data_IF_258410521065
#
_entry.id   IF_258410521065
#
_cell.length_a   1.000
_cell.length_b   1.000
_cell.length_c   1.000
_cell.angle_alpha   90.00
_cell.angle_beta   90.00
_cell.angle_gamma   90.00
#
_symmetry.space_group_name_H-M   'P 1'
#
loop_
_entity.id
_entity.type
_entity.pdbx_description
1 polymer ?
#
# COMPACT_ATOMS: atom_id res chain seq x y z
N UNK A 1 41.33 5.77 -50.18
CA UNK A 1 40.88 5.94 -51.47
C UNK A 1 39.05 5.39 -52.02
N UNK A 2 38.24 6.07 -52.22
CA UNK A 2 36.84 6.17 -52.67
C UNK A 2 35.99 6.06 -51.74
N UNK A 3 34.81 7.09 -51.25
CA UNK A 3 34.18 8.10 -51.90
C UNK A 3 32.68 6.93 -52.20
N UNK A 4 31.71 7.26 -51.94
CA UNK A 4 30.35 7.99 -51.89
C UNK A 4 29.82 7.95 -50.71
N UNK A 5 28.95 9.33 -50.36
CA UNK A 5 28.00 10.30 -51.08
C UNK A 5 26.57 9.39 -51.27
N UNK A 6 25.64 9.95 -49.94
CA UNK A 6 24.18 10.20 -50.31
C UNK A 6 23.58 10.61 -48.94
N UNK A 7 23.73 12.51 -48.33
CA UNK A 7 23.00 13.52 -49.31
C UNK A 7 21.61 13.18 -48.63
N UNK A 8 20.89 13.94 -48.59
CA UNK A 8 19.24 14.69 -47.81
C UNK A 8 18.51 14.02 -48.23
N UNK A 9 17.39 13.80 -47.09
CA UNK A 9 16.32 14.43 -47.13
C UNK A 9 15.92 15.50 -45.90
N UNK A 10 16.48 16.31 -46.03
CA UNK A 10 15.02 17.18 -46.56
C UNK A 10 14.20 17.98 -45.05
N UNK A 11 14.46 19.35 -44.51
CA UNK A 11 13.90 19.72 -43.76
C UNK A 11 12.27 19.99 -44.33
N UNK A 12 11.38 19.36 -43.43
CA UNK A 12 10.12 19.80 -43.78
C UNK A 12 9.30 20.53 -42.56
N UNK A 13 9.85 22.10 -42.65
CA UNK A 13 8.34 22.85 -42.44
C UNK A 13 7.98 23.08 -40.81
N UNK A 14 8.93 24.21 -39.76
CA UNK A 14 8.81 24.54 -39.07
C UNK A 14 7.48 26.09 -39.47
N UNK A 15 6.34 25.43 -39.47
CA UNK A 15 5.03 26.30 -39.58
C UNK A 15 3.72 26.32 -38.83
N UNK A 16 4.03 25.97 -37.72
CA UNK A 16 3.13 26.49 -36.67
C UNK A 16 2.71 27.83 -36.66
N UNK A 17 1.67 27.82 -36.69
CA UNK A 17 0.84 29.19 -37.32
C UNK A 17 0.45 30.07 -35.66
N UNK A 18 0.89 31.11 -35.50
CA UNK A 18 0.58 31.99 -34.78
C UNK A 18 -0.90 32.22 -35.37
N UNK A 19 -1.92 31.55 -35.59
CA UNK A 19 -3.16 32.19 -36.41
C UNK A 19 -3.97 32.55 -35.06
N UNK A 20 -3.97 34.25 -35.23
CA UNK A 20 -4.54 34.62 -33.91
C UNK A 20 -5.96 34.30 -34.00
N UNK A 21 -6.61 33.88 -32.63
CA UNK A 21 -8.03 33.94 -32.18
C UNK A 21 -8.68 34.52 -32.43
N UNK A 22 -9.32 34.34 -33.76
CA UNK A 22 -11.08 35.09 -33.67
C UNK A 22 -11.33 34.59 -32.74
N UNK A 23 -12.09 35.17 -31.85
CA UNK A 23 -12.95 34.63 -30.79
C UNK A 23 -13.97 35.01 -31.31
N UNK A 24 -14.57 33.53 -32.00
CA UNK A 24 -15.68 33.40 -31.78
C UNK A 24 -16.43 32.99 -30.47
N UNK A 25 -16.90 33.84 -29.39
CA UNK A 25 -17.44 33.39 -28.29
C UNK A 25 -18.42 32.39 -28.03
N UNK A 26 -17.78 30.80 -28.40
CA UNK A 26 -18.24 29.38 -28.39
C UNK A 26 -18.84 29.64 -26.75
N UNK A 27 -20.23 29.27 -26.45
CA UNK A 27 -20.51 29.13 -25.18
C UNK A 27 -20.10 28.47 -23.97
N UNK A 28 -20.34 29.03 -22.68
CA UNK A 28 -19.54 28.24 -22.11
C UNK A 28 -19.80 26.81 -21.43
N UNK A 29 -20.85 26.59 -21.47
CA UNK A 29 -21.80 24.90 -22.08
C UNK A 29 -20.71 24.22 -23.25
N UNK A 30 -20.48 24.56 -23.88
CA UNK A 30 -19.99 23.85 -25.47
C UNK A 30 -18.20 23.59 -24.66
N UNK A 31 -17.49 24.35 -24.70
CA UNK A 31 -16.56 24.78 -23.70
C UNK A 31 -16.56 23.62 -22.79
N UNK A 32 -17.16 23.39 -21.80
CA UNK A 32 -17.76 22.59 -20.81
C UNK A 32 -17.51 21.09 -21.22
N UNK A 33 -18.36 21.66 -21.90
CA UNK A 33 -18.33 19.08 -22.58
C UNK A 33 -17.49 19.22 -23.31
N UNK A 34 -16.40 20.21 -24.03
CA UNK A 34 -15.42 19.75 -24.41
C UNK A 34 -14.21 19.51 -23.47
N UNK A 35 -14.21 20.29 -22.29
CA UNK A 35 -13.53 19.90 -21.14
C UNK A 35 -13.90 18.38 -20.63
N UNK A 36 -15.15 18.25 -20.66
CA UNK A 36 -15.74 16.70 -20.42
C UNK A 36 -15.14 15.81 -21.07
N UNK A 37 -15.25 16.02 -22.46
CA UNK A 37 -14.43 14.91 -23.40
C UNK A 37 -13.33 14.52 -23.55
N UNK A 38 -12.38 15.73 -22.88
CA UNK A 38 -11.20 15.45 -22.94
C UNK A 38 -10.55 14.76 -21.72
N UNK A 39 -11.21 15.31 -20.15
CA UNK A 39 -10.93 14.63 -19.47
C UNK A 39 -11.16 13.24 -19.08
N UNK A 40 -12.62 12.65 -19.86
CA UNK A 40 -12.99 11.58 -19.78
C UNK A 40 -12.92 9.99 -20.39
N UNK A 41 -12.77 11.25 -22.07
CA UNK A 41 -12.84 10.49 -23.41
C UNK A 41 -11.40 10.02 -23.63
N UNK A 42 -10.65 10.84 -23.65
CA UNK A 42 -9.26 11.13 -24.28
C UNK A 42 -8.38 11.35 -23.23
N UNK A 43 -8.82 11.49 -22.06
CA UNK A 43 -8.01 10.85 -20.77
C UNK A 43 -6.84 12.21 -20.72
N UNK A 44 -7.11 13.29 -20.99
CA UNK A 44 -5.84 14.20 -21.15
C UNK A 44 -6.25 15.57 -19.92
N UNK A 45 -6.20 15.29 -18.44
CA UNK A 45 -6.40 16.04 -17.77
C UNK A 45 -5.78 17.71 -18.14
N UNK A 46 -4.74 18.03 -18.48
CA UNK A 46 -3.82 18.93 -18.66
C UNK A 46 -4.48 20.10 -19.95
N UNK A 47 -5.25 19.21 -20.86
CA UNK A 47 -5.90 20.08 -22.06
C UNK A 47 -7.51 20.25 -21.48
N UNK A 48 -7.90 19.22 -20.88
CA UNK A 48 -9.10 19.43 -20.04
C UNK A 48 -9.06 20.82 -18.76
N UNK A 49 -8.02 21.12 -18.20
CA UNK A 49 -7.79 21.89 -17.23
C UNK A 49 -7.81 23.38 -18.00
N UNK A 50 -7.21 23.42 -19.26
CA UNK A 50 -7.50 24.87 -20.10
C UNK A 50 -8.44 25.32 -20.38
N UNK A 51 -9.42 24.42 -20.87
CA UNK A 51 -10.77 24.57 -20.93
C UNK A 51 -11.48 24.95 -19.80
N UNK A 52 -11.56 24.03 -18.90
CA UNK A 52 -12.01 25.18 -17.40
C UNK A 52 -11.97 26.22 -17.10
N UNK A 53 -10.30 26.96 -16.76
CA UNK A 53 -9.88 27.26 -16.39
C UNK A 53 -10.83 28.64 -17.58
N UNK A 54 -11.12 28.54 -19.12
CA UNK A 54 -11.87 29.17 -20.13
C UNK A 54 -13.26 29.34 -19.20
N UNK A 55 -13.85 28.35 -19.15
CA UNK A 55 -15.33 28.62 -19.08
C UNK A 55 -15.48 29.29 -17.05
N UNK A 56 -14.32 29.31 -16.58
CA UNK A 56 -14.24 30.06 -14.93
C UNK A 56 -14.07 31.48 -15.49
N UNK A 57 -13.27 32.13 -16.80
CA UNK A 57 -13.20 33.37 -17.10
C UNK A 57 -14.34 34.09 -17.63
N UNK A 58 -15.38 33.40 -18.54
CA UNK A 58 -16.22 33.87 -19.10
C UNK A 58 -17.25 34.23 -18.34
N UNK A 59 -17.39 35.50 -18.22
CA UNK A 59 -18.57 36.49 -17.07
C UNK A 59 -20.25 35.99 -17.60
N UNK A 60 -19.89 34.97 -18.99
CA UNK A 60 -21.67 34.76 -19.15
C UNK A 60 -21.95 33.19 -18.75
N UNK A 61 -21.47 32.69 -17.97
CA UNK A 61 -21.12 31.40 -17.57
C UNK A 61 -21.94 31.14 -16.19
N UNK A 62 -22.86 30.56 -16.08
CA UNK A 62 -24.20 30.97 -14.83
C UNK A 62 -23.23 29.84 -13.81
N UNK A 63 -23.62 30.56 -12.77
CA UNK A 63 -23.04 30.59 -11.26
C UNK A 63 -22.36 28.28 -11.00
N UNK A 64 -24.03 27.57 -11.32
CA UNK A 64 -24.23 26.33 -11.35
C UNK A 64 -22.52 25.52 -12.02
N UNK A 65 -22.63 26.06 -13.54
CA UNK A 65 -21.50 25.89 -14.55
C UNK A 65 -20.42 26.20 -13.68
N UNK A 66 -20.02 27.40 -13.41
CA UNK A 66 -18.83 27.48 -12.78
C UNK A 66 -18.56 26.82 -11.57
N UNK A 67 -19.66 26.55 -10.63
CA UNK A 67 -19.25 25.68 -9.73
C UNK A 67 -18.61 24.27 -10.19
N UNK A 68 -19.02 23.85 -10.93
CA UNK A 68 -18.96 22.62 -11.72
C UNK A 68 -17.80 22.53 -11.97
N UNK A 69 -17.36 23.29 -13.19
CA UNK A 69 -15.79 23.78 -13.87
C UNK A 69 -14.57 23.94 -12.18
N UNK A 70 -15.31 24.56 -11.39
CA UNK A 70 -14.05 24.78 -10.34
C UNK A 70 -13.94 23.05 -9.68
N UNK A 71 -15.05 22.62 -9.63
CA UNK A 71 -14.66 20.86 -8.69
C UNK A 71 -14.08 20.40 -10.24
N UNK A 72 -14.58 19.74 -10.96
CA UNK A 72 -13.60 19.45 -12.31
C UNK A 72 -12.54 19.75 -12.49
N UNK A 73 -11.74 21.33 -12.11
CA UNK A 73 -10.23 21.70 -12.51
C UNK A 73 -9.65 21.00 -11.39
N UNK A 74 -10.31 21.00 -10.69
CA UNK A 74 -9.51 20.33 -9.06
C UNK A 74 -9.09 18.92 -9.20
N UNK A 75 -10.13 18.32 -9.61
CA UNK A 75 -10.04 17.12 -10.30
C UNK A 75 -8.90 16.37 -11.28
N UNK A 76 -8.53 17.45 -12.19
CA UNK A 76 -7.89 17.10 -13.18
C UNK A 76 -6.08 17.87 -12.26
N UNK A 77 -6.32 18.78 -11.97
CA UNK A 77 -5.14 19.24 -10.76
C UNK A 77 -4.57 18.52 -9.77
N UNK A 78 -5.08 17.38 -9.37
CA UNK A 78 -4.73 16.25 -8.96
C UNK A 78 -4.31 14.91 -10.11
N UNK A 79 -4.89 14.43 -11.11
CA UNK A 79 -4.70 13.67 -11.82
C UNK A 79 -2.82 14.09 -12.62
N UNK A 80 -2.41 15.69 -12.53
CA UNK A 80 -1.49 16.32 -12.78
C UNK A 80 -0.24 16.84 -11.82
N UNK A 81 -0.72 15.83 -10.71
CA UNK A 81 0.35 16.09 -9.64
C UNK A 81 -0.19 17.65 -8.96
N UNK A 82 -0.41 18.45 -8.92
CA UNK A 82 -0.77 19.72 -8.76
C UNK A 82 -1.61 20.01 -7.41
N UNK A 83 -1.54 19.01 -6.94
CA UNK A 83 -2.17 18.79 -5.13
C UNK A 83 -2.91 20.22 -4.38
N UNK A 84 -1.79 20.91 -4.11
CA UNK A 84 -1.90 22.07 -3.84
C UNK A 84 -2.79 23.12 -4.21
N UNK A 85 -2.88 23.49 -5.76
CA UNK A 85 -3.47 23.84 -6.87
C UNK A 85 -5.17 23.04 -6.56
N UNK A 86 -5.04 21.87 -6.78
CA UNK A 86 -6.34 21.14 -6.57
C UNK A 86 -7.17 21.45 -5.12
N UNK A 87 -6.23 21.60 -4.32
CA UNK A 87 -6.88 22.17 -2.87
C UNK A 87 -7.59 23.29 -3.21
N UNK A 88 -6.68 24.45 -3.27
CA UNK A 88 -7.37 25.81 -3.59
C UNK A 88 -8.74 26.03 -4.01
N UNK A 89 -8.50 25.05 -5.33
CA UNK A 89 -9.71 24.82 -6.11
C UNK A 89 -10.97 24.50 -5.67
N UNK A 90 -10.68 23.33 -4.72
CA UNK A 90 -12.08 22.75 -4.00
C UNK A 90 -12.04 23.80 -2.48
N UNK A 91 -11.35 24.18 -1.87
CA UNK A 91 -12.04 25.64 -1.16
C UNK A 91 -12.31 27.11 -1.44
N UNK A 92 -12.15 27.17 -2.90
CA UNK A 92 -12.93 28.37 -3.57
C UNK A 92 -14.16 27.59 -3.86
N UNK A 93 -14.44 26.79 -4.04
CA UNK A 93 -15.56 25.93 -4.48
C UNK A 93 -16.29 25.93 -2.73
N UNK A 94 -16.13 25.60 -1.86
CA UNK A 94 -17.17 25.90 -0.45
C UNK A 94 -17.59 27.32 0.06
N UNK A 95 -16.71 28.16 -0.98
CA UNK A 95 -16.66 29.69 -0.22
C UNK A 95 -17.86 30.27 -1.27
N UNK A 96 -18.26 29.15 -2.09
CA UNK A 96 -19.66 29.41 -3.02
C UNK A 96 -20.40 29.43 -2.75
N UNK A 97 -21.17 30.45 -1.95
CA UNK A 97 -22.23 30.06 -1.33
C UNK A 97 -23.47 29.23 -1.94
N UNK A 98 -23.90 29.60 -2.87
CA UNK A 98 -24.61 29.14 -4.49
C UNK A 98 -24.41 28.27 -5.02
N UNK A 99 -23.17 27.09 -5.06
CA UNK A 99 -23.02 26.00 -5.00
C UNK A 99 -23.78 24.95 -4.47
N UNK A 100 -23.91 23.87 -5.41
CA UNK A 100 -24.77 22.50 -5.29
C UNK A 100 -24.47 22.25 -3.57
N UNK A 101 -25.09 21.50 -2.78
CA UNK A 101 -24.56 20.60 -1.42
C UNK A 101 -23.95 19.51 -1.89
N UNK A 102 -24.25 18.95 -3.10
CA UNK A 102 -23.35 17.72 -3.00
C UNK A 102 -21.88 17.83 -4.02
N UNK A 103 -21.93 18.89 -4.70
CA UNK A 103 -20.47 19.77 -5.30
C UNK A 103 -19.56 19.99 -3.66
N UNK A 104 -20.00 20.51 -3.07
CA UNK A 104 -19.74 21.16 -1.72
C UNK A 104 -19.01 20.44 -0.74
N UNK A 105 -19.77 19.11 -0.61
CA UNK A 105 -19.78 17.94 -0.09
C UNK A 105 -18.79 17.29 -0.49
N UNK A 106 -18.37 17.20 -1.89
CA UNK A 106 -17.27 16.15 -2.55
C UNK A 106 -16.25 16.83 -2.87
N UNK A 107 -16.33 18.60 -2.79
CA UNK A 107 -15.19 19.13 -2.32
C UNK A 107 -14.72 19.34 -1.19
N UNK A 108 -15.00 19.12 -0.08
CA UNK A 108 -14.93 19.13 1.39
C UNK A 108 -14.28 17.77 1.92
N UNK A 109 -14.83 16.12 1.11
CA UNK A 109 -14.33 15.05 0.96
C UNK A 109 -12.54 15.15 0.20
N UNK A 110 -12.99 15.76 -0.67
CA UNK A 110 -11.55 16.08 -1.65
C UNK A 110 -10.29 16.48 -1.24
N UNK A 111 -10.78 17.78 0.28
CA UNK A 111 -9.96 18.31 1.01
C UNK A 111 -9.23 17.86 2.03
N UNK A 112 -10.42 16.95 2.84
CA UNK A 112 -10.46 15.97 4.15
C UNK A 112 -9.01 15.02 3.41
N UNK A 113 -9.02 14.33 2.16
CA UNK A 113 -8.31 13.11 1.55
C UNK A 113 -6.94 14.16 1.75
N UNK A 114 -7.21 14.84 0.70
CA UNK A 114 -5.23 15.83 0.11
C UNK A 114 -4.72 16.37 1.34
N UNK A 115 -5.17 16.73 2.19
CA UNK A 115 -4.74 17.14 3.93
C UNK A 115 -4.40 15.77 4.19
N UNK A 116 -4.29 14.38 4.71
CA UNK A 116 -3.75 13.13 4.92
C UNK A 116 -2.74 12.69 3.67
N UNK A 117 -2.84 13.22 2.47
CA UNK A 117 -2.06 12.96 1.78
C UNK A 117 -0.80 13.82 1.61
N UNK A 118 -0.94 15.30 2.15
CA UNK A 118 0.08 16.28 1.96
C UNK A 118 0.92 16.35 3.35
N UNK A 119 0.48 15.41 4.72
CA UNK A 119 0.70 15.26 5.78
C UNK A 119 2.23 15.26 6.11
N UNK A 120 3.31 15.62 5.16
CA UNK A 120 4.59 16.54 5.20
C UNK A 120 4.55 17.88 5.58
N UNK A 121 3.55 18.75 5.20
CA UNK A 121 3.63 20.45 5.44
C UNK A 121 2.31 20.26 6.17
N UNK A 122 2.08 20.38 7.01
CA UNK A 122 1.13 20.46 8.02
C UNK A 122 0.72 21.82 8.32
N UNK A 123 0.90 23.26 7.89
CA UNK A 123 0.59 24.10 8.53
C UNK A 123 -0.44 24.01 7.29
N UNK A 124 -0.25 23.01 5.57
CA UNK A 124 -0.99 23.74 4.75
C UNK A 124 -2.50 22.63 4.78
N UNK A 125 -2.27 21.57 5.47
CA UNK A 125 -2.88 20.60 5.92
C UNK A 125 -4.10 20.72 6.65
N UNK A 126 -3.41 21.79 8.11
CA UNK A 126 -3.90 22.23 9.04
C UNK A 126 -5.32 23.19 8.46
N UNK A 127 -4.25 24.32 7.66
CA UNK A 127 -5.70 25.28 7.36
C UNK A 127 -6.86 24.56 6.38
N UNK A 128 -6.66 23.72 5.65
CA UNK A 128 -7.28 23.29 4.57
C UNK A 128 -8.52 22.14 5.96
N UNK A 129 -7.93 21.72 6.62
CA UNK A 129 -9.29 20.99 7.75
C UNK A 129 -9.91 22.09 8.54
N UNK A 130 -9.28 23.02 9.12
CA UNK A 130 -10.15 23.71 9.55
C UNK A 130 -11.18 24.44 9.14
N UNK A 131 -10.98 24.94 7.30
CA UNK A 131 -12.32 25.15 6.58
C UNK A 131 -13.00 24.19 6.43
N UNK A 132 -12.76 22.91 6.04
CA UNK A 132 -14.09 21.79 5.80
C UNK A 132 -14.52 21.94 7.47
N UNK A 133 -14.36 21.45 8.66
CA UNK A 133 -14.42 21.57 10.13
C UNK A 133 -15.89 22.94 9.96
N UNK A 134 -14.79 24.17 10.27
CA UNK A 134 -16.02 25.21 10.09
C UNK A 134 -17.31 25.02 9.12
N UNK A 135 -17.07 24.85 8.07
CA UNK A 135 -18.19 25.01 7.29
C UNK A 135 -19.02 23.33 6.49
N UNK A 136 -18.65 22.33 7.23
CA UNK A 136 -19.19 20.98 7.10
C UNK A 136 -18.82 20.17 8.59
N UNK A 137 -19.04 20.92 9.92
CA UNK A 137 -18.63 19.93 11.29
C UNK A 137 -19.16 18.65 11.21
N UNK A 138 -20.54 18.58 10.57
CA UNK A 138 -21.11 17.19 11.33
C UNK A 138 -20.70 15.84 9.63
N UNK A 139 -19.94 16.36 8.85
CA UNK A 139 -19.03 15.93 7.92
C UNK A 139 -17.97 15.36 7.61
N UNK A 140 -16.88 16.46 8.51
CA UNK A 140 -15.74 16.13 9.69
C UNK A 140 -16.13 15.50 10.63
N UNK A 141 -17.18 15.70 11.33
CA UNK A 141 -16.89 14.54 12.16
C UNK A 141 -17.41 13.14 12.08
N UNK A 142 -17.84 12.93 10.62
CA UNK A 142 -18.54 11.68 10.80
C UNK A 142 -17.53 10.85 9.72
N UNK A 143 -16.73 11.26 9.09
CA UNK A 143 -15.42 11.25 8.24
C UNK A 143 -14.09 10.55 9.61
N UNK A 144 -14.08 11.82 10.81
CA UNK A 144 -13.14 11.50 11.45
C UNK A 144 -13.52 10.01 11.96
N UNK A 145 -14.87 9.57 12.64
CA UNK A 145 -15.52 8.73 12.70
C UNK A 145 -15.55 7.25 11.34
N UNK A 146 -15.66 7.33 10.80
CA UNK A 146 -15.36 6.62 9.79
C UNK A 146 -14.30 6.42 9.71
N UNK A 147 -12.77 6.72 9.46
CA UNK A 147 -11.56 6.90 9.95
C UNK A 147 -10.85 5.85 10.85
N UNK A 148 -11.35 6.81 12.00
CA UNK A 148 -11.09 5.91 13.45
C UNK A 148 -11.88 4.51 13.15
N UNK A 149 -12.79 4.21 12.90
CA UNK A 149 -13.70 2.77 12.70
C UNK A 149 -12.55 1.91 11.53
N UNK A 150 -11.64 2.48 10.98
CA UNK A 150 -10.88 2.04 9.89
C UNK A 150 -9.53 2.03 10.58
N UNK A 151 -9.09 2.16 11.79
CA UNK A 151 -7.94 2.33 11.92
C UNK A 151 -7.54 0.87 13.09
N UNK A 152 -6.69 0.56 13.30
CA UNK A 152 -6.14 -1.25 13.59
C UNK A 152 -4.40 -0.70 14.43
N UNK A 153 -4.53 -1.02 15.66
CA UNK A 153 -3.16 -0.90 16.40
C UNK A 153 -2.40 -1.88 15.47
N UNK A 154 -1.16 -2.00 14.73
CA UNK A 154 -0.71 -3.07 14.36
C UNK A 154 0.87 -3.33 15.85
N UNK A 155 0.32 -4.18 16.25
CA UNK A 155 1.69 -4.60 17.40
C UNK A 155 2.64 -5.55 17.22
N UNK A 156 4.11 -5.58 17.47
CA UNK A 156 4.60 -6.58 16.93
C UNK A 156 6.00 -6.68 18.32
N UNK A 157 6.63 -7.13 18.13
CA UNK A 157 7.98 -7.48 19.06
C UNK A 157 9.11 -8.18 18.45
N UNK A 158 10.41 -6.96 18.08
CA UNK A 158 11.51 -7.33 17.90
C UNK A 158 12.18 -8.48 18.61
N UNK A 159 13.28 -8.89 18.29
CA UNK A 159 13.80 -9.87 19.08
C UNK A 159 15.58 -10.56 18.44
N UNK A 160 16.74 -10.64 18.76
CA UNK A 160 17.72 -11.14 17.68
C UNK A 160 17.15 -12.75 18.43
N UNK A 161 18.29 -13.23 17.23
CA UNK A 161 18.37 -14.60 17.01
C UNK A 161 18.78 -15.53 18.35
N UNK A 162 19.62 -14.32 19.20
CA UNK A 162 20.18 -15.18 20.78
C UNK A 162 19.18 -15.07 21.83
N UNK A 163 17.84 -14.93 21.70
CA UNK A 163 17.11 -14.04 22.40
C UNK A 163 17.16 -12.95 23.70
N UNK A 164 17.78 -11.75 22.82
CA UNK A 164 18.49 -10.79 23.22
C UNK A 164 17.13 -9.54 22.33
N UNK A 165 16.81 -8.45 23.12
CA UNK A 165 15.70 -7.84 22.75
C UNK A 165 16.33 -5.73 21.97
N UNK A 166 16.72 -6.15 20.71
CA UNK A 166 17.03 -5.12 20.20
C UNK A 166 16.58 -3.83 20.74
N UNK A 167 17.62 -2.95 21.54
CA UNK A 167 17.26 -1.63 21.87
C UNK A 167 16.97 -0.61 20.73
N UNK A 168 15.94 0.15 20.63
CA UNK A 168 15.22 1.27 19.53
C UNK A 168 15.86 0.21 17.90
N UNK A 169 15.19 -0.44 17.53
CA UNK A 169 14.80 -1.28 16.09
C UNK A 169 13.68 -0.17 15.52
N UNK A 170 14.19 0.38 14.52
CA UNK A 170 13.67 0.64 13.73
C UNK A 170 12.53 0.36 12.56
N UNK A 171 11.32 0.44 12.57
CA UNK A 171 10.49 -0.27 11.93
C UNK A 171 10.01 0.74 11.10
N UNK A 172 9.71 0.62 9.50
CA UNK A 172 9.34 0.99 8.97
C UNK A 172 8.04 -0.02 7.84
N UNK A 173 6.92 0.31 7.71
CA UNK A 173 5.80 -0.03 7.18
C UNK A 173 5.20 0.71 6.18
N UNK A 174 5.51 -0.21 5.11
CA UNK A 174 4.60 0.20 3.69
C UNK A 174 3.66 -0.62 3.13
N UNK A 175 2.79 0.29 2.87
CA UNK A 175 1.30 -0.59 2.32
C UNK A 175 1.56 -1.29 0.83
N UNK A 176 1.38 -1.93 0.97
CA UNK A 176 1.44 -3.37 -0.38
C UNK A 176 0.50 -2.85 -1.42
N UNK A 177 -0.57 -2.34 -1.55
CA UNK A 177 -1.48 -2.18 -2.02
C UNK A 177 -2.14 -0.55 -1.80
N UNK A 178 -2.04 0.91 -2.06
CA UNK A 178 -2.88 1.74 -1.42
C UNK A 178 -4.16 1.59 -0.89
N UNK A 179 -4.15 1.73 0.28
CA UNK A 179 -5.59 2.01 0.83
C UNK A 179 -6.78 2.53 0.22
N UNK A 180 -7.62 2.63 -0.23
CA UNK A 180 -8.72 2.90 -0.97
C UNK A 180 -8.70 4.40 -0.50
N UNK A 181 -8.26 5.56 -1.61
CA UNK A 181 -8.00 6.82 -1.38
C UNK A 181 -6.22 7.45 -0.95
N UNK A 182 -5.41 6.34 -0.96
CA UNK A 182 -4.39 6.68 -0.73
C UNK A 182 -3.38 7.13 -2.19
N UNK A 183 -2.73 8.30 -2.55
CA UNK A 183 -1.53 8.16 -3.55
C UNK A 183 -0.24 7.09 -3.26
N UNK A 184 0.09 6.39 -4.59
CA UNK A 184 0.99 5.74 -4.89
C UNK A 184 2.25 6.45 -4.07
N UNK A 185 2.97 5.82 -3.46
CA UNK A 185 4.64 5.95 -2.79
C UNK A 185 4.28 6.68 -1.14
N UNK A 186 3.18 7.26 -0.80
CA UNK A 186 2.98 7.92 0.59
C UNK A 186 2.50 7.06 1.74
N UNK A 187 2.02 5.80 0.98
CA UNK A 187 1.86 4.89 2.04
C UNK A 187 2.78 4.33 3.20
N UNK A 188 3.85 4.88 3.97
CA UNK A 188 4.78 4.54 4.61
C UNK A 188 4.76 5.03 5.97
N UNK A 189 4.71 4.46 7.24
CA UNK A 189 4.62 4.85 8.39
C UNK A 189 6.03 4.44 8.83
N UNK A 190 6.34 5.22 9.83
CA UNK A 190 7.91 4.88 10.78
C UNK A 190 7.24 5.04 12.01
N UNK A 191 7.78 3.85 12.91
CA UNK A 191 7.95 3.88 14.69
C UNK A 191 9.24 3.11 15.11
N UNK A 192 9.76 3.44 16.21
CA UNK A 192 10.45 2.31 16.72
C UNK A 192 10.09 1.97 17.36
N UNK A 193 10.70 0.51 17.87
CA UNK A 193 10.80 -0.38 19.35
C UNK A 193 11.03 0.34 20.63
N UNK A 194 10.30 -0.09 21.63
CA UNK A 194 10.93 0.34 22.88
C UNK A 194 11.51 0.07 23.78
N UNK A 195 11.95 -0.51 24.90
CA UNK A 195 13.22 -0.81 25.90
C UNK A 195 12.90 -2.51 25.78
N UNK A 196 11.54 -3.05 25.83
CA UNK A 196 11.37 -4.22 25.50
C UNK A 196 11.24 -5.08 24.05
N UNK A 197 11.98 -4.06 23.25
CA UNK A 197 12.01 -4.46 21.66
C UNK A 197 10.55 -4.78 21.09
N UNK A 198 9.38 -3.83 21.81
CA UNK A 198 8.20 -3.95 21.10
C UNK A 198 7.60 -2.38 20.38
N UNK A 199 7.02 -2.68 19.54
CA UNK A 199 6.57 -1.32 19.00
C UNK A 199 4.83 -1.56 18.78
N UNK A 200 3.97 -0.47 18.35
CA UNK A 200 2.59 -0.15 18.00
C UNK A 200 2.67 0.89 17.48
N UNK A 201 1.47 0.54 16.34
CA UNK A 201 1.01 1.97 15.65
C UNK A 201 -0.02 1.73 14.99
N UNK A 202 -0.84 2.53 15.14
CA UNK A 202 -2.38 2.74 14.37
C UNK A 202 -2.00 3.40 12.99
N UNK A 203 -2.67 1.73 12.13
CA UNK A 203 -2.23 2.04 10.74
C UNK A 203 -4.01 1.58 10.35
N UNK A 204 -4.46 2.41 9.05
CA UNK A 204 -5.50 2.07 8.66
C UNK A 204 -5.91 0.40 8.41
N UNK A 205 -6.61 -0.33 7.62
CA UNK A 205 -7.04 -1.66 7.35
C UNK A 205 -6.71 -1.34 5.74
N UNK A 206 -5.64 -2.70 5.30
CA UNK A 206 -4.71 -2.79 4.76
C UNK A 206 -3.90 -3.71 4.85
N UNK A 207 -3.06 -4.05 3.43
CA UNK A 207 -1.83 -4.74 3.28
C UNK A 207 -0.58 -4.14 3.18
N UNK A 208 0.43 -4.80 3.62
CA UNK A 208 1.76 -4.23 4.30
C UNK A 208 3.17 -4.96 4.72
N UNK A 209 4.22 -4.03 3.88
CA UNK A 209 5.69 -4.56 3.70
C UNK A 209 5.53 -4.05 4.93
N UNK A 210 6.27 -4.61 5.76
CA UNK A 210 7.23 -3.97 7.51
C UNK A 210 8.09 -4.43 7.05
N UNK A 211 9.46 -3.42 7.51
CA UNK A 211 11.07 -3.24 7.21
C UNK A 211 11.31 -3.39 8.74
N UNK A 212 12.26 -4.16 9.06
CA UNK A 212 12.57 -4.16 10.96
C UNK A 212 14.08 -3.45 10.66
N UNK A 213 14.92 -2.24 10.80
CA UNK A 213 16.11 -2.35 10.84
C UNK A 213 16.98 -1.78 12.14
N UNK A 214 17.94 -2.70 12.53
CA UNK A 214 19.03 -2.09 13.75
C UNK A 214 19.95 -1.52 13.56
N UNK A 215 20.77 -0.42 14.35
CA UNK A 215 22.07 -0.32 13.67
C UNK A 215 22.88 -1.34 13.53
N UNK A 216 23.29 -2.40 14.36
CA UNK A 216 23.86 -3.14 14.33
C UNK A 216 23.69 -4.47 13.44
N UNK A 217 22.64 -4.63 13.02
CA UNK A 217 22.20 -5.90 12.25
C UNK A 217 21.71 -5.84 10.93
N UNK A 218 21.48 -7.28 10.39
CA UNK A 218 21.21 -7.13 8.51
C UNK A 218 19.56 -6.62 8.86
N UNK A 219 19.23 -5.91 7.97
CA UNK A 219 17.70 -5.76 7.74
C UNK A 219 16.68 -6.70 7.16
N UNK A 220 15.32 -6.94 8.17
CA UNK A 220 14.87 -7.78 8.02
C UNK A 220 13.25 -7.11 7.24
N UNK A 221 12.58 -8.36 6.44
CA UNK A 221 11.53 -8.01 5.22
C UNK A 221 9.91 -9.22 6.13
N UNK A 222 8.87 -8.34 6.41
CA UNK A 222 8.51 -9.13 6.98
C UNK A 222 6.69 -8.99 6.07
N UNK A 223 5.78 -9.31 6.27
CA UNK A 223 4.66 -8.92 5.44
C UNK A 223 3.65 -9.29 6.61
N UNK A 224 2.82 -8.35 6.51
CA UNK A 224 1.75 -8.27 7.53
C UNK A 224 0.06 -7.81 6.52
N UNK A 225 -0.76 -8.44 6.99
CA UNK A 225 -2.69 -7.86 7.07
C UNK A 225 -2.95 -7.24 7.88
N UNK A 226 -3.24 -6.44 8.35
CA UNK A 226 -4.64 -5.39 8.87
C UNK A 226 -5.88 -5.75 8.19
N UNK A 227 -6.74 -6.70 8.67
CA UNK A 227 -7.84 -6.87 8.36
C UNK A 227 -9.08 -6.55 8.65
N UNK A 228 -10.19 -6.42 8.44
CA UNK A 228 -11.01 -5.42 9.00
C UNK A 228 -11.67 -6.07 9.48
N UNK A 229 -12.38 -6.26 10.83
CA UNK A 229 -12.96 -7.25 11.73
C UNK A 229 -13.93 -8.33 11.43
N UNK A 230 -14.46 -7.87 10.04
CA UNK A 230 -15.17 -8.98 9.45
C UNK A 230 -14.88 -10.01 8.63
N UNK A 231 -13.46 -9.61 7.63
CA UNK A 231 -12.81 -10.43 6.76
C UNK A 231 -11.84 -11.39 7.50
N UNK A 232 -12.07 -12.37 7.62
CA UNK A 232 -11.23 -13.53 8.14
C UNK A 232 -9.99 -14.28 7.26
N UNK A 233 -8.98 -14.28 7.60
CA UNK A 233 -8.06 -15.05 7.11
C UNK A 233 -6.93 -14.28 6.68
N UNK A 234 -5.50 -13.52 7.43
CA UNK A 234 -4.47 -12.82 6.37
C UNK A 234 -4.31 -14.00 6.23
N UNK A 235 -3.27 -13.90 5.06
CA UNK A 235 -2.65 -15.47 4.70
C UNK A 235 -1.20 -15.27 5.02
N UNK A 236 -0.66 -16.09 5.88
CA UNK A 236 1.26 -15.66 6.60
C UNK A 236 1.70 -16.58 5.34
N UNK A 237 3.06 -15.58 4.84
CA UNK A 237 3.96 -16.19 4.03
C UNK A 237 5.18 -16.52 4.27
N UNK A 238 5.83 -17.73 4.22
CA UNK A 238 6.76 -18.11 4.22
C UNK A 238 8.71 -17.80 3.91
N UNK A 239 9.56 -17.58 5.06
CA UNK A 239 11.09 -17.93 4.58
C UNK A 239 11.94 -18.62 5.70
N UNK A 240 12.68 -19.48 5.37
CA UNK A 240 13.74 -19.88 6.45
C UNK A 240 15.15 -19.78 6.66
N UNK A 241 15.92 -19.87 7.70
CA UNK A 241 17.06 -19.55 7.69
C UNK A 241 17.60 -21.29 7.60
N UNK A 242 18.87 -20.94 6.70
CA UNK A 242 19.63 -22.59 6.44
C UNK A 242 19.30 -23.79 6.90
N UNK A 243 18.69 -24.80 6.44
CA UNK A 243 18.85 -26.10 6.71
C UNK A 243 19.08 -26.77 5.55
N UNK A 244 19.87 -28.19 5.42
CA UNK A 244 19.56 -28.72 4.42
C UNK A 244 18.70 -29.66 3.66
N UNK A 245 17.74 -29.01 2.74
CA UNK A 245 16.86 -29.97 2.56
C UNK A 245 17.47 -31.39 1.75
N UNK A 246 16.40 -32.02 1.65
CA UNK A 246 16.50 -33.12 0.70
C UNK A 246 16.68 -33.01 -0.91
N UNK A 247 17.15 -33.64 -1.49
CA UNK A 247 17.37 -33.22 -3.00
C UNK A 247 16.53 -32.62 -3.66
N UNK A 248 15.11 -33.46 -3.41
CA UNK A 248 13.63 -33.46 -4.27
C UNK A 248 12.65 -32.97 -3.14
N UNK A 249 11.40 -32.59 -2.97
CA UNK A 249 10.18 -32.58 -2.17
C UNK A 249 9.14 -32.77 -2.73
N UNK A 250 8.99 -34.07 -2.45
CA UNK A 250 7.79 -35.16 -2.59
C UNK A 250 6.30 -34.72 -1.95
N UNK A 251 6.50 -34.10 -0.62
CA UNK A 251 5.19 -34.04 0.23
C UNK A 251 5.77 -33.36 1.13
N UNK A 252 4.94 -32.13 1.67
CA UNK A 252 4.99 -31.12 2.59
C UNK A 252 4.41 -31.48 4.16
N UNK A 253 4.44 -31.51 5.09
CA UNK A 253 3.12 -31.25 6.24
C UNK A 253 3.49 -30.32 7.32
N UNK A 254 2.01 -30.16 7.78
CA UNK A 254 2.39 -29.09 8.87
C UNK A 254 2.42 -29.52 10.07
N UNK A 255 2.56 -29.75 11.19
CA UNK A 255 2.78 -30.30 12.51
C UNK A 255 2.91 -29.22 13.45
N UNK A 256 2.30 -29.35 14.28
CA UNK A 256 2.00 -28.61 15.75
C UNK A 256 0.75 -28.89 16.63
N UNK A 257 1.10 -27.45 17.45
CA UNK A 257 0.20 -28.27 18.54
C UNK A 257 -1.39 -28.18 18.70
N UNK A 258 -1.80 -27.81 17.44
CA UNK A 258 -3.39 -28.54 17.15
C UNK A 258 -3.60 -29.83 16.45
N UNK A 259 -2.63 -30.75 16.58
CA UNK A 259 -2.78 -31.78 16.16
C UNK A 259 -2.54 -32.52 17.56
N UNK A 260 -2.53 -34.06 17.38
CA UNK A 260 -2.98 -34.78 18.82
C UNK A 260 -1.44 -34.43 19.19
N UNK A 261 -1.01 -33.97 20.01
CA UNK A 261 0.41 -33.85 20.40
C UNK A 261 2.24 -33.92 19.25
N UNK A 262 1.76 -33.40 18.70
CA UNK A 262 2.55 -33.28 17.52
C UNK A 262 2.90 -34.16 16.51
N UNK A 263 1.63 -35.37 16.73
CA UNK A 263 1.55 -37.09 16.03
C UNK A 263 0.66 -36.08 14.68
N UNK A 264 0.44 -36.87 13.86
CA UNK A 264 0.06 -36.90 12.53
C UNK A 264 0.70 -35.66 11.71
N UNK A 265 0.00 -34.95 10.89
CA UNK A 265 0.78 -33.95 9.61
C UNK A 265 -0.52 -33.67 8.75
N UNK A 266 -0.93 -32.63 8.44
CA UNK A 266 -1.66 -31.89 7.80
C UNK A 266 -1.09 -31.46 5.96
N UNK A 267 -1.43 -32.44 5.18
CA UNK A 267 -0.82 -32.22 3.80
C UNK A 267 -0.70 -30.88 3.31
N UNK A 268 0.05 -30.23 2.74
CA UNK A 268 0.12 -28.95 2.15
C UNK A 268 0.32 -30.10 0.47
N UNK A 269 -0.54 -28.79 0.35
CA UNK A 269 -0.37 -28.66 -1.37
C UNK A 269 -0.12 -27.57 -2.43
N UNK A 270 0.72 -28.72 -3.38
CA UNK A 270 1.63 -27.62 -4.44
C UNK A 270 1.01 -26.76 -4.85
N UNK A 271 1.21 -25.43 -5.14
CA UNK A 271 0.83 -24.15 -5.90
C UNK A 271 2.01 -23.70 -6.99
N UNK A 272 2.25 -24.89 -7.10
CA UNK A 272 3.70 -23.99 -8.43
C UNK A 272 4.75 -23.52 -7.51
N UNK A 273 5.77 -23.15 -8.65
CA UNK A 273 7.14 -22.59 -8.05
C UNK A 273 7.36 -23.08 -6.95
N UNK A 274 7.56 -24.09 -6.41
CA UNK A 274 7.91 -24.59 -5.18
C UNK A 274 7.31 -24.75 -4.09
N UNK A 275 6.13 -23.35 -4.40
CA UNK A 275 5.13 -23.15 -2.89
C UNK A 275 4.43 -24.40 -3.21
N UNK A 276 4.23 -24.55 -1.39
CA UNK A 276 3.23 -25.52 -1.25
C UNK A 276 2.05 -24.69 -0.29
N UNK A 277 0.68 -24.98 0.10
CA UNK A 277 -0.03 -24.65 1.39
C UNK A 277 -1.31 -25.42 1.56
N UNK A 278 -1.66 -25.26 2.70
CA UNK A 278 -2.86 -25.29 3.06
C UNK A 278 -3.79 -23.83 3.58
N UNK A 279 -5.05 -24.61 3.80
CA UNK A 279 -6.36 -23.41 4.74
C UNK A 279 -6.91 -24.88 5.59
N UNK A 280 -6.35 -24.40 7.02
CA UNK A 280 -6.38 -25.06 8.20
C UNK A 280 -7.70 -23.63 9.65
N UNK A 281 -8.72 -24.38 9.76
CA UNK A 281 -9.65 -23.38 10.47
C UNK A 281 -8.29 -23.93 12.01
N UNK A 282 -8.23 -22.83 12.83
CA UNK A 282 -7.91 -22.98 14.11
C UNK A 282 -8.27 -21.84 14.88
N UNK A 283 -9.26 -22.46 16.06
CA UNK A 283 -9.09 -22.20 17.58
C UNK A 283 -8.42 -20.51 18.19
N UNK A 284 -8.98 -20.04 18.81
CA UNK A 284 -8.16 -18.71 19.32
C UNK A 284 -7.57 -19.63 20.37
N UNK A 285 -5.90 -18.57 20.55
CA UNK A 285 -4.70 -19.22 21.68
C UNK A 285 -3.08 -18.95 20.36
N UNK A 286 -2.23 -19.48 21.34
CA UNK A 286 -1.25 -19.84 20.77
C UNK A 286 -0.82 -21.20 19.95
N UNK A 287 -0.42 -21.13 19.24
CA UNK A 287 -0.25 -22.88 17.78
C UNK A 287 1.31 -22.28 17.82
N UNK A 288 1.86 -23.93 18.13
CA UNK A 288 3.16 -23.72 17.95
C UNK A 288 3.06 -24.82 16.80
N UNK A 289 4.17 -24.91 16.05
CA UNK A 289 4.23 -25.24 14.59
C UNK A 289 5.59 -25.48 13.61
N UNK A 290 5.09 -26.71 12.60
CA UNK A 290 6.48 -26.79 12.45
C UNK A 290 6.48 -27.50 10.69
N UNK A 291 6.83 -27.61 9.85
CA UNK A 291 6.84 -28.66 8.66
C UNK A 291 7.55 -29.95 8.97
N UNK A 292 6.84 -31.13 8.28
CA UNK A 292 7.79 -32.58 8.47
C UNK A 292 7.53 -32.61 6.61
N UNK A 293 8.79 -32.66 5.79
CA UNK A 293 9.05 -32.85 4.58
C UNK A 293 9.36 -34.45 4.23
N UNK A 294 8.87 -34.59 3.19
CA UNK A 294 8.94 -36.15 2.88
C UNK A 294 8.57 -37.19 4.02
N UNK A 295 8.15 -37.02 5.02
CA UNK A 295 8.18 -37.91 6.28
C UNK A 295 8.96 -37.88 7.16
N UNK A 296 10.35 -36.96 7.01
CA UNK A 296 11.28 -37.30 7.48
C UNK A 296 11.26 -36.80 8.61
N UNK A 297 11.77 -37.62 9.83
CA UNK A 297 11.81 -37.14 11.23
C UNK A 297 12.65 -35.81 12.16
N UNK A 298 13.15 -35.11 11.03
CA UNK A 298 13.43 -33.89 11.25
C UNK A 298 12.56 -32.75 10.98
N UNK A 299 11.73 -32.31 12.30
CA UNK A 299 11.05 -30.79 12.02
C UNK A 299 11.63 -29.75 12.09
N UNK A 300 10.72 -29.08 10.78
CA UNK A 300 11.62 -27.96 10.17
C UNK A 300 10.26 -26.75 10.45
N UNK A 301 11.17 -25.35 10.78
CA UNK A 301 10.35 -24.54 11.29
C UNK A 301 9.94 -23.72 10.75
N UNK A 302 8.16 -23.39 10.56
CA UNK A 302 8.13 -22.20 9.49
C UNK A 302 8.56 -20.67 10.56
N UNK A 303 9.00 -19.79 10.14
CA UNK A 303 10.43 -18.84 10.34
C UNK A 303 10.22 -17.35 9.55
N UNK A 304 9.16 -16.43 8.76
CA UNK A 304 8.71 -15.75 8.83
C UNK A 304 7.26 -15.51 9.91
N UNK A 305 6.99 -16.38 10.18
CA UNK A 305 6.65 -16.82 11.53
C UNK A 305 6.68 -15.50 12.79
N UNK A 306 5.27 -14.71 12.77
CA UNK A 306 5.61 -13.79 13.82
C UNK A 306 6.35 -14.20 14.85
N UNK A 307 6.41 -15.05 15.51
CA UNK A 307 6.92 -15.55 16.45
C UNK A 307 7.67 -16.86 16.64
N UNK A 308 8.51 -16.95 17.47
CA UNK A 308 9.14 -18.26 17.65
C UNK A 308 8.73 -19.11 19.45
N UNK A 309 9.30 -20.12 19.71
CA UNK A 309 9.32 -20.79 20.66
C UNK A 309 10.24 -21.57 21.01
N UNK A 310 11.44 -21.57 22.09
CA UNK A 310 12.26 -22.86 22.20
C UNK A 310 11.18 -23.93 22.33
N UNK A 311 12.37 -25.38 21.62
CA UNK A 311 11.95 -26.36 21.85
C UNK A 311 12.96 -27.08 22.62
N UNK A 312 12.28 -28.55 23.36
CA UNK A 312 13.22 -29.57 23.87
C UNK A 312 14.53 -30.06 23.47
N UNK A 313 14.56 -29.79 21.75
CA UNK A 313 16.02 -30.21 21.18
C UNK A 313 16.67 -29.56 20.92
N UNK A 314 16.71 -28.11 21.45
CA UNK A 314 17.89 -26.85 21.41
C UNK A 314 17.02 -26.33 19.95
N UNK A 315 16.08 -26.59 19.21
CA UNK A 315 15.44 -25.91 18.44
C UNK A 315 14.71 -25.09 18.58
N UNK A 316 13.98 -24.41 17.78
CA UNK A 316 12.47 -23.24 17.70
C UNK A 316 11.58 -24.33 17.25
N UNK A 317 10.48 -24.02 17.41
CA UNK A 317 9.29 -23.90 16.71
C UNK A 317 8.75 -22.85 16.31
N UNK A 318 8.15 -22.43 15.54
CA UNK A 318 6.99 -21.26 14.69
C UNK A 318 5.81 -21.09 15.95
N UNK A 319 5.56 -20.12 16.09
CA UNK A 319 4.21 -19.38 16.94
C UNK A 319 3.54 -18.84 16.79
N UNK A 320 2.15 -19.61 16.04
CA UNK A 320 0.89 -18.22 15.50
C UNK A 320 0.25 -18.25 16.59
N UNK A 321 -0.52 -16.93 17.13
CA UNK A 321 -1.19 -16.37 18.17
C UNK A 321 -2.69 -15.93 17.14
N UNK A 322 -3.44 -16.39 17.72
CA UNK A 322 -4.41 -15.93 17.28
C UNK A 322 -5.54 -15.36 18.35
N UNK A 323 -6.34 -13.81 18.39
CA UNK A 323 -7.14 -13.83 19.58
C UNK A 323 -8.57 -14.23 19.49
N UNK A 324 -8.96 -14.95 18.40
CA UNK A 324 -10.39 -15.38 17.78
C UNK A 324 -10.17 -16.18 17.36
N UNK A 325 -11.17 -17.33 16.95
CA UNK A 325 -11.21 -18.45 15.55
C UNK A 325 -10.87 -17.85 14.37
N UNK A 326 -10.07 -18.43 13.83
CA UNK A 326 -9.83 -18.32 12.08
C UNK A 326 -9.44 -18.86 10.99
N UNK A 327 -9.96 -19.14 9.88
CA UNK A 327 -9.00 -19.89 9.06
C UNK A 327 -7.79 -18.75 8.88
N UNK A 328 -6.84 -19.61 8.61
CA UNK A 328 -5.27 -19.71 7.96
C UNK A 328 -4.66 -20.51 7.57
N UNK A 329 -3.59 -20.19 6.59
CA UNK A 329 -2.84 -20.13 5.71
C UNK A 329 -1.56 -20.72 5.98
N UNK A 330 -1.42 -22.21 6.09
CA UNK A 330 0.66 -22.11 6.81
C UNK A 330 0.81 -22.54 5.06
N UNK A 331 2.39 -21.91 4.72
CA UNK A 331 2.75 -21.75 3.82
C UNK A 331 4.61 -22.19 3.69
N UNK A 332 5.05 -22.68 2.53
CA UNK A 332 6.14 -23.55 2.93
C UNK A 332 6.86 -22.70 1.13
N UNK A 333 7.88 -22.41 0.60
CA UNK A 333 8.83 -22.34 -0.15
C UNK A 333 9.94 -22.43 -0.37
N UNK A 334 10.28 -23.26 -1.13
CA UNK A 334 11.60 -23.89 -1.45
C UNK A 334 12.64 -23.34 -2.48
N UNK A 335 11.85 -22.28 -2.70
CA UNK A 335 12.92 -20.95 -3.56
C UNK A 335 13.41 -19.71 -3.03
N UNK A 336 13.13 -20.18 -1.39
CA UNK A 336 13.37 -18.67 -0.74
C UNK A 336 14.71 -18.84 -1.03
N UNK A 337 15.24 -17.04 -0.76
CA UNK A 337 17.31 -16.97 -0.82
C UNK A 337 17.53 -17.80 0.42
N UNK A 338 16.67 -17.51 1.14
CA UNK A 338 17.50 -18.21 2.62
C UNK A 338 17.75 -19.34 3.04
N UNK A 339 17.02 -20.34 2.14
CA UNK A 339 17.07 -21.84 2.36
C UNK A 339 18.01 -22.53 1.08
N UNK A 340 17.95 -21.89 0.06
CA UNK A 340 18.83 -22.22 -0.82
C UNK A 340 20.42 -23.09 -0.51
N UNK A 341 19.94 -24.78 -1.20
CA UNK A 341 21.18 -25.45 -0.82
C UNK A 341 22.54 -25.05 -1.28
N UNK A 342 23.35 -24.89 0.09
CA UNK A 342 25.17 -24.85 -0.01
C UNK A 342 25.03 -26.11 -1.73
N UNK A 343 25.20 -25.34 -2.66
CA UNK A 343 25.51 -26.09 -4.09
C UNK A 343 26.83 -25.77 -3.37
N UNK A 344 27.73 -27.08 -4.56
CA UNK A 344 29.31 -27.49 -4.36
C UNK A 344 29.24 -26.03 -5.24
N UNK A 345 29.76 -24.52 -4.30
CA UNK A 345 30.36 -23.51 -5.12
C UNK A 345 32.21 -23.78 -4.80
N UNK A 346 32.45 -24.46 -5.75
CA UNK A 346 33.66 -23.81 -5.86
C UNK A 346 34.37 -22.43 -5.25
N UNK A 347 35.05 -22.50 -4.67
CA UNK A 347 35.80 -21.45 -4.06
C UNK A 347 36.86 -21.27 -5.17
N UNK A 348 36.37 -20.54 -6.09
CA UNK A 348 37.89 -19.76 -7.01
C UNK A 348 38.18 -19.16 -6.38
N UNK A 349 39.68 -19.59 -5.29
CA UNK A 349 40.50 -18.24 -4.94
C UNK A 349 41.42 -17.17 -5.65
N UNK A 350 40.86 -15.78 -5.41
CA UNK A 350 41.36 -14.77 -6.19
C UNK A 350 40.97 -13.44 -5.18
#
# INVERSE_FOLDING_TARGET
MKTCRLLFFASALALLTAAGWCGSNEPAEDIFQQALYLERGASDPAAALALYEQVLADTSANAELAAQARWRSGLCLERVGRLADSAARHLDLLNIGDAAPELREAAARTLLRLAEETGSDESASAAWLDVVQDHFPDLAARLAAERAALRRVLRGTVALWDGHQPVQASVRIRARTPAPGAVEGRSIWRTQTDEAGQFAIELPVGAYEIRVGAPAYQRVYLSAALIPEEETSPEIQCVLPRIPLPARIERVEVVGSFLNDWEGGLPLNPVGLGRWEIRQRLGPGSHDYKFRINGEAHLIPDVTAAAFVPDAHEGFNARLVLDREQEVCFRFDENDPHFRRAGNGHMDDD
#
